data_IF_830768537313
#
_entry.id   IF_830768537313
#
_cell.length_a   1.000
_cell.length_b   1.000
_cell.length_c   1.000
_cell.angle_alpha   90.00
_cell.angle_beta   90.00
_cell.angle_gamma   90.00
#
_symmetry.space_group_name_H-M   'P 1'
#
loop_
_entity.id
_entity.type
_entity.pdbx_description
1 polymer ?
#
# COMPACT_ATOMS: atom_id res chain seq x y z
N UNK A 1 -29.51 -3.17 2.87
CA UNK A 1 -28.69 -3.62 4.55
C UNK A 1 -29.68 -3.15 5.58
N UNK A 2 -30.94 -1.96 5.21
CA UNK A 2 -31.42 -1.16 6.92
C UNK A 2 -30.89 -1.16 7.77
N UNK A 3 -29.55 -0.52 7.52
CA UNK A 3 -28.68 -0.08 8.79
C UNK A 3 -29.07 0.95 9.23
N UNK A 4 -29.25 1.66 10.51
CA UNK A 4 -29.07 2.42 11.36
C UNK A 4 -28.46 3.89 10.97
N UNK A 5 -28.87 4.62 10.52
CA UNK A 5 -28.68 5.92 10.37
C UNK A 5 -28.31 7.40 11.50
N UNK A 6 -27.80 7.61 11.55
CA UNK A 6 -27.34 8.06 12.86
C UNK A 6 -26.73 10.06 12.54
N UNK A 7 -27.23 11.19 12.19
CA UNK A 7 -26.64 12.38 12.52
C UNK A 7 -25.92 12.37 13.71
N UNK A 8 -24.36 12.48 13.43
CA UNK A 8 -23.40 12.89 14.67
C UNK A 8 -22.69 14.74 13.88
N UNK A 9 -22.86 15.16 12.93
CA UNK A 9 -22.49 16.57 12.19
C UNK A 9 -23.13 17.08 11.85
N UNK A 10 -23.64 18.09 12.08
CA UNK A 10 -24.45 19.22 11.23
C UNK A 10 -23.42 20.33 10.70
N UNK A 11 -23.81 20.28 9.37
CA UNK A 11 -23.09 20.80 8.44
C UNK A 11 -24.20 21.73 7.70
N UNK A 12 -24.85 22.20 8.15
CA UNK A 12 -25.94 22.72 7.17
C UNK A 12 -26.10 24.37 6.96
N UNK A 13 -26.12 24.46 6.11
CA UNK A 13 -25.98 25.76 5.64
C UNK A 13 -27.86 26.95 5.10
N UNK A 14 -27.69 27.49 5.09
CA UNK A 14 -28.55 28.60 5.44
C UNK A 14 -29.71 28.37 4.53
N UNK A 15 -29.19 27.90 3.32
CA UNK A 15 -30.45 26.99 2.31
C UNK A 15 -29.98 25.97 2.05
N UNK A 16 -30.35 24.90 2.90
CA UNK A 16 -29.98 23.43 2.99
C UNK A 16 -31.44 23.22 3.42
N UNK A 17 -31.55 22.13 3.17
CA UNK A 17 -33.13 21.14 3.77
C UNK A 17 -32.26 20.45 5.17
N UNK A 18 -33.39 20.03 5.80
CA UNK A 18 -33.33 19.60 7.25
C UNK A 18 -32.59 18.37 6.81
N UNK A 19 -32.23 17.49 7.89
CA UNK A 19 -31.38 16.55 7.64
C UNK A 19 -32.84 15.16 7.48
N UNK A 20 -31.97 13.96 7.03
CA UNK A 20 -32.99 13.16 6.29
C UNK A 20 -31.98 12.04 6.34
N UNK A 21 -32.72 10.80 6.97
CA UNK A 21 -31.87 9.64 7.08
C UNK A 21 -32.20 8.50 5.74
N UNK A 22 -33.21 9.20 5.25
CA UNK A 22 -33.64 8.19 4.06
C UNK A 22 -32.90 8.92 2.38
N UNK A 23 -32.66 10.06 2.86
CA UNK A 23 -31.79 10.93 0.99
C UNK A 23 -30.93 11.64 1.80
N UNK A 24 -29.92 11.36 0.89
CA UNK A 24 -28.60 12.00 0.96
C UNK A 24 -28.86 13.41 0.44
N UNK A 25 -27.75 14.53 1.08
CA UNK A 25 -27.47 15.91 0.82
C UNK A 25 -26.31 15.78 0.90
N UNK A 26 -25.93 16.32 0.08
CA UNK A 26 -24.29 17.00 -0.12
C UNK A 26 -23.04 17.75 1.17
N UNK A 27 -24.57 18.71 1.75
CA UNK A 27 -23.67 19.11 2.31
C UNK A 27 -23.58 18.32 3.79
N UNK A 28 -23.88 17.15 4.15
CA UNK A 28 -23.79 15.80 4.83
C UNK A 28 -22.12 15.62 4.94
N UNK A 29 -21.34 15.79 3.51
CA UNK A 29 -19.91 15.16 3.54
C UNK A 29 -19.02 16.81 3.83
N UNK A 30 -19.88 17.87 4.28
CA UNK A 30 -19.18 18.77 4.24
C UNK A 30 -18.24 18.63 5.41
N UNK A 31 -16.56 19.14 5.40
CA UNK A 31 -15.90 19.16 6.54
C UNK A 31 -16.11 20.45 7.65
N UNK A 32 -16.92 21.02 7.31
CA UNK A 32 -17.36 22.63 7.90
C UNK A 32 -18.71 22.48 8.65
N UNK A 33 -18.18 21.66 9.65
CA UNK A 33 -19.82 21.10 10.64
C UNK A 33 -19.21 20.91 12.43
N UNK A 34 -20.18 21.10 12.65
CA UNK A 34 -20.32 20.80 14.48
C UNK A 34 -21.15 19.65 14.93
N UNK A 35 -20.33 19.01 15.67
CA UNK A 35 -20.93 17.79 17.01
C UNK A 35 -22.18 18.10 16.80
N UNK A 36 -23.21 17.07 17.20
CA UNK A 36 -24.41 17.10 17.40
C UNK A 36 -24.70 15.61 17.98
N UNK A 37 -25.63 15.34 18.71
CA UNK A 37 -25.75 14.21 19.26
C UNK A 37 -24.90 13.32 20.26
N UNK A 38 -23.53 14.14 20.23
CA UNK A 38 -22.50 13.50 20.69
C UNK A 38 -22.05 13.38 22.60
N UNK A 39 -22.76 14.29 23.07
CA UNK A 39 -23.04 14.74 24.70
C UNK A 39 -21.69 15.63 24.58
N UNK A 40 -21.28 15.10 25.54
CA UNK A 40 -20.58 16.69 26.08
C UNK A 40 -19.14 17.15 25.01
N UNK A 41 -19.12 16.78 23.67
CA UNK A 41 -18.81 16.93 22.98
C UNK A 41 -19.66 18.14 21.90
N UNK A 42 -20.55 18.41 21.83
CA UNK A 42 -21.90 18.27 21.34
C UNK A 42 -21.29 20.31 20.81
N UNK A 43 -21.38 20.96 19.80
CA UNK A 43 -21.10 22.09 19.27
C UNK A 43 -19.54 22.46 19.47
N UNK A 44 -18.47 21.65 19.52
CA UNK A 44 -17.57 21.31 18.80
C UNK A 44 -17.60 21.18 17.39
N UNK A 45 -16.10 21.78 17.00
CA UNK A 45 -15.74 22.20 15.37
C UNK A 45 -14.88 21.01 15.16
N UNK A 46 -14.84 20.58 13.58
CA UNK A 46 -13.97 19.51 13.91
C UNK A 46 -12.59 19.78 14.15
N UNK A 47 -11.69 20.38 14.24
CA UNK A 47 -10.24 20.11 15.03
C UNK A 47 -10.42 20.07 16.68
N UNK A 48 -11.28 20.96 17.23
CA UNK A 48 -11.05 20.70 18.37
C UNK A 48 -12.16 19.80 19.03
N UNK A 49 -12.73 19.08 18.15
CA UNK A 49 -13.69 17.51 18.30
C UNK A 49 -12.79 16.39 18.28
N UNK A 50 -11.91 16.73 17.47
CA UNK A 50 -10.38 15.53 17.07
C UNK A 50 -9.87 15.64 18.64
N UNK A 51 -9.12 17.01 18.90
CA UNK A 51 -8.17 17.11 20.46
C UNK A 51 -9.32 16.62 21.42
N UNK A 52 -10.21 16.66 21.03
CA UNK A 52 -11.08 16.66 22.76
C UNK A 52 -11.42 14.78 22.74
N UNK A 53 -11.42 13.88 21.38
CA UNK A 53 -11.18 12.60 21.59
C UNK A 53 -10.00 12.08 21.45
N UNK A 54 -9.18 12.74 21.28
CA UNK A 54 -7.99 11.99 21.85
C UNK A 54 -7.59 12.14 23.50
N UNK A 55 -7.48 13.36 23.79
CA UNK A 55 -7.60 14.03 25.18
C UNK A 55 -7.99 12.78 26.22
N UNK A 56 -9.65 12.50 25.67
CA UNK A 56 -10.52 11.69 26.41
C UNK A 56 -9.94 10.02 26.21
N UNK A 57 -9.79 9.79 24.64
CA UNK A 57 -9.65 8.42 24.83
C UNK A 57 -8.22 7.69 24.95
N UNK A 58 -6.85 8.23 24.48
CA UNK A 58 -5.84 8.33 24.82
C UNK A 58 -5.58 7.59 26.08
N UNK A 59 -5.61 8.08 27.09
CA UNK A 59 -5.22 7.79 28.59
C UNK A 59 -5.85 6.33 28.95
N UNK A 60 -7.01 5.93 28.05
CA UNK A 60 -7.72 4.95 28.19
C UNK A 60 -7.07 4.00 27.31
N UNK A 61 -6.22 4.07 26.90
CA UNK A 61 -5.66 3.09 25.25
C UNK A 61 -6.66 2.77 24.24
N UNK A 62 -7.74 3.71 23.88
CA UNK A 62 -8.65 3.33 23.36
C UNK A 62 -8.41 4.04 22.07
N UNK A 63 -7.51 5.30 21.76
CA UNK A 63 -7.26 5.98 20.49
C UNK A 63 -5.36 6.26 20.63
N UNK A 64 -5.09 6.67 19.38
CA UNK A 64 -3.61 7.49 19.27
C UNK A 64 -3.96 8.06 18.25
N UNK A 65 -3.17 8.75 17.75
CA UNK A 65 -2.83 9.46 16.52
C UNK A 65 -2.20 8.77 15.17
N UNK A 66 -2.54 8.90 14.23
CA UNK A 66 -1.69 8.08 13.41
C UNK A 66 -1.79 8.87 11.90
N UNK A 67 -1.03 9.20 11.21
CA UNK A 67 -0.85 10.15 9.84
C UNK A 67 -0.59 8.83 8.88
N UNK A 68 -1.02 9.40 8.09
CA UNK A 68 -1.32 7.73 6.70
C UNK A 68 -1.04 8.36 5.12
N UNK A 69 -1.18 7.94 4.58
CA UNK A 69 -0.61 8.46 3.10
C UNK A 69 -1.61 7.47 1.90
N UNK A 70 -2.10 8.06 0.85
CA UNK A 70 -2.47 7.52 0.00
C UNK A 70 -1.17 7.08 -1.32
N UNK A 71 -0.21 7.01 -0.90
CA UNK A 71 1.10 6.33 -1.43
C UNK A 71 0.97 5.22 -0.86
N UNK A 72 1.55 4.19 -2.05
CA UNK A 72 1.93 2.78 -1.83
C UNK A 72 3.13 2.65 -2.16
N UNK A 73 4.21 1.87 -1.86
CA UNK A 73 5.54 0.96 -2.21
C UNK A 73 5.04 1.07 -3.80
N UNK A 74 6.37 1.10 -4.49
CA UNK A 74 6.68 0.67 -5.45
C UNK A 74 7.21 -0.45 -5.60
N UNK A 75 6.09 -1.47 -6.42
CA UNK A 75 6.21 -2.52 -7.16
C UNK A 75 7.27 -2.09 -7.93
N UNK A 76 8.18 -2.90 -8.57
CA UNK A 76 9.51 -3.33 -9.49
C UNK A 76 9.44 -4.04 -10.52
N UNK A 77 9.20 -5.32 -10.17
CA UNK A 77 9.02 -6.83 -10.59
C UNK A 77 8.13 -6.80 -11.82
N UNK A 78 8.83 -7.44 -12.09
CA UNK A 78 7.93 -7.41 -13.75
C UNK A 78 8.42 -8.92 -14.23
N UNK A 79 6.62 -10.06 -14.45
CA UNK A 79 7.27 -10.69 -15.28
C UNK A 79 7.69 -11.27 -16.48
N UNK A 80 8.26 -10.09 -16.89
CA UNK A 80 8.53 -10.00 -18.22
C UNK A 80 10.16 -10.21 -19.05
N UNK A 81 10.30 -10.36 -20.06
CA UNK A 81 11.76 -11.15 -20.48
C UNK A 81 12.86 -9.59 -21.03
N UNK A 82 11.75 -8.46 -21.42
CA UNK A 82 12.31 -7.52 -22.39
C UNK A 82 12.58 -6.26 -20.91
N UNK A 83 13.45 -6.17 -20.20
CA UNK A 83 13.64 -5.45 -18.93
C UNK A 83 15.00 -5.40 -18.25
N UNK A 84 15.35 -4.90 -17.42
CA UNK A 84 17.13 -4.54 -16.73
C UNK A 84 16.34 -6.10 -15.74
N UNK A 85 17.72 -7.14 -15.55
CA UNK A 85 17.43 -8.08 -15.00
C UNK A 85 17.56 -7.94 -13.64
N UNK A 86 16.48 -8.40 -12.49
CA UNK A 86 17.07 -7.84 -11.01
C UNK A 86 18.40 -9.00 -10.60
N UNK A 87 19.00 -7.74 -9.59
CA UNK A 87 20.53 -8.28 -9.48
C UNK A 87 20.12 -9.29 -8.02
N UNK A 88 19.36 -9.89 -7.75
CA UNK A 88 19.34 -11.20 -6.85
C UNK A 88 19.35 -12.73 -7.33
N UNK A 89 20.00 -12.97 -5.91
CA UNK A 89 19.73 -14.79 -6.69
C UNK A 89 19.08 -15.13 -5.04
N UNK A 90 18.23 -16.17 -5.30
CA UNK A 90 17.87 -16.98 -4.53
C UNK A 90 18.41 -18.17 -4.29
N UNK A 91 18.93 -18.38 -2.90
CA UNK A 91 19.62 -19.35 -2.38
C UNK A 91 19.17 -20.45 -1.07
N UNK A 92 18.61 -21.79 -1.42
CA UNK A 92 18.06 -22.37 -0.70
C UNK A 92 18.74 -22.22 0.96
N UNK A 93 19.97 -21.93 1.52
CA UNK A 93 20.58 -21.87 2.60
C UNK A 93 20.38 -20.16 3.09
N UNK A 94 21.16 -19.55 2.48
CA UNK A 94 21.01 -18.37 2.35
C UNK A 94 19.81 -16.82 2.36
N UNK A 95 18.70 -17.65 1.37
CA UNK A 95 17.64 -16.87 1.17
C UNK A 95 18.07 -15.85 -0.27
N UNK A 96 17.68 -15.25 0.27
CA UNK A 96 17.69 -13.71 -1.59
C UNK A 96 18.97 -13.20 -0.85
N UNK A 97 19.75 -13.42 -1.97
CA UNK A 97 21.31 -12.48 -1.47
C UNK A 97 21.36 -11.67 -2.88
N UNK A 98 22.03 -10.46 -2.75
CA UNK A 98 22.35 -9.41 -4.10
C UNK A 98 23.47 -10.00 -4.70
N UNK A 99 23.79 -9.84 -5.87
CA UNK A 99 24.69 -10.41 -6.54
C UNK A 99 25.67 -9.36 -6.54
N UNK A 100 27.02 -9.38 -6.13
CA UNK A 100 28.50 -8.54 -6.18
C UNK A 100 28.56 -7.42 -7.22
N UNK A 101 28.94 -6.82 -6.54
CA UNK A 101 29.47 -5.40 -7.50
C UNK A 101 30.09 -5.57 -8.85
N UNK A 102 31.16 -5.87 -8.29
CA UNK A 102 32.31 -6.88 -9.61
C UNK A 102 31.76 -7.62 -10.39
N UNK A 103 30.27 -8.38 -10.19
CA UNK A 103 29.89 -9.44 -11.15
C UNK A 103 28.49 -8.51 -11.83
N UNK A 104 28.14 -7.07 -11.87
CA UNK A 104 27.41 -6.55 -12.31
C UNK A 104 28.30 -5.79 -14.08
N UNK A 105 27.33 -5.88 -14.64
CA UNK A 105 25.74 -6.30 -14.88
C UNK A 105 25.61 -7.67 -15.01
N UNK A 106 23.97 -7.83 -14.43
CA UNK A 106 23.37 -9.57 -14.83
C UNK A 106 23.10 -9.11 -15.82
N UNK A 107 24.08 -9.52 -17.13
CA UNK A 107 23.52 -9.28 -18.65
C UNK A 107 22.09 -10.08 -19.02
N UNK A 108 21.18 -9.56 -19.80
CA UNK A 108 20.05 -10.38 -20.44
C UNK A 108 20.39 -11.02 -21.51
N UNK A 109 20.14 -12.22 -21.70
CA UNK A 109 20.36 -13.06 -22.67
C UNK A 109 19.62 -12.24 -24.25
N UNK A 110 20.14 -12.01 -25.15
CA UNK A 110 19.71 -11.49 -26.51
C UNK A 110 19.23 -12.46 -27.45
N UNK A 111 19.66 -13.51 -27.21
CA UNK A 111 18.98 -14.49 -28.51
C UNK A 111 18.29 -15.47 -28.26
N UNK A 112 16.52 -14.85 -28.26
CA UNK A 112 15.41 -14.81 -27.37
C UNK A 112 14.49 -15.06 -28.58
N UNK A 113 13.53 -16.30 -28.65
CA UNK A 113 12.34 -15.70 -29.21
C UNK A 113 11.17 -15.91 -28.24
N UNK A 114 10.68 -15.37 -27.64
CA UNK A 114 9.36 -15.08 -26.48
C UNK A 114 7.76 -15.44 -27.18
N UNK A 115 7.83 -16.84 -26.85
CA UNK A 115 6.56 -17.46 -27.46
C UNK A 115 4.92 -16.87 -26.90
N UNK A 116 5.10 -15.77 -25.87
CA UNK A 116 3.88 -15.56 -25.12
C UNK A 116 3.31 -16.30 -24.32
N UNK A 117 4.39 -17.80 -24.27
CA UNK A 117 3.81 -18.56 -23.03
C UNK A 117 4.16 -18.17 -21.29
N UNK A 118 5.00 -17.31 -21.20
CA UNK A 118 5.81 -16.33 -20.26
C UNK A 118 6.65 -16.01 -20.26
N UNK A 119 7.43 -15.88 -18.94
CA UNK A 119 8.80 -15.17 -18.85
C UNK A 119 9.68 -16.06 -19.62
N UNK A 120 10.43 -16.46 -20.58
CA UNK A 120 11.47 -17.22 -20.92
C UNK A 120 12.41 -17.28 -20.45
N UNK A 121 12.76 -16.74 -19.02
CA UNK A 121 14.10 -16.75 -18.42
C UNK A 121 14.32 -17.60 -17.45
N UNK A 122 12.91 -18.05 -17.07
CA UNK A 122 12.19 -19.32 -16.52
C UNK A 122 12.52 -20.61 -17.15
N UNK A 123 12.66 -20.27 -18.27
CA UNK A 123 13.50 -21.57 -19.20
C UNK A 123 14.62 -21.93 -18.95
N UNK A 124 15.31 -20.94 -19.12
CA UNK A 124 16.83 -20.90 -19.44
C UNK A 124 17.73 -21.46 -18.38
N UNK A 125 18.16 -22.29 -18.04
CA UNK A 125 19.13 -23.10 -16.97
C UNK A 125 20.55 -22.08 -16.99
N UNK A 126 20.94 -22.03 -18.52
CA UNK A 126 22.15 -20.85 -18.86
C UNK A 126 21.94 -19.26 -17.80
N UNK A 127 20.54 -19.07 -17.76
CA UNK A 127 20.80 -17.81 -17.21
C UNK A 127 20.54 -18.16 -16.04
N UNK A 128 19.68 -18.88 -15.34
CA UNK A 128 18.80 -19.02 -14.19
C UNK A 128 19.93 -19.28 -13.54
N UNK A 129 20.47 -20.35 -13.37
CA UNK A 129 21.82 -21.89 -12.71
C UNK A 129 22.86 -20.89 -12.76
N UNK A 130 23.08 -20.39 -11.26
CA UNK A 130 24.06 -19.60 -11.15
C UNK A 130 24.53 -20.38 -9.32
N UNK A 131 25.81 -19.70 -8.80
CA UNK A 131 26.37 -19.93 -7.62
C UNK A 131 26.21 -19.01 -6.28
N UNK A 132 25.97 -19.36 -4.98
CA UNK A 132 25.65 -18.09 -4.27
C UNK A 132 26.66 -17.94 -3.89
N UNK A 133 26.86 -16.43 -4.05
CA UNK A 133 28.50 -15.45 -3.64
C UNK A 133 28.30 -15.98 -2.00
N UNK A 134 27.72 -15.81 -1.32
CA UNK A 134 27.41 -16.26 0.38
C UNK A 134 28.37 -17.86 0.58
N UNK A 135 27.83 -18.93 0.35
CA UNK A 135 28.19 -20.31 0.38
C UNK A 135 28.63 -20.88 -0.80
N UNK A 136 28.79 -20.28 -1.75
CA UNK A 136 29.33 -21.10 -3.07
C UNK A 136 28.68 -22.05 -3.43
N UNK A 137 26.73 -22.58 -2.41
CA UNK A 137 26.29 -23.71 -2.90
C UNK A 137 25.66 -23.52 -4.12
N UNK A 138 24.98 -24.29 -5.01
CA UNK A 138 23.54 -23.80 -6.03
C UNK A 138 22.60 -23.23 -5.42
N UNK A 139 22.30 -21.95 -6.56
CA UNK A 139 21.94 -21.08 -6.35
C UNK A 139 20.81 -20.59 -8.01
N UNK A 140 19.65 -19.67 -7.28
CA UNK A 140 19.01 -19.00 -8.95
C UNK A 140 18.96 -18.10 -8.68
N UNK A 141 19.03 -16.95 -10.06
CA UNK A 141 18.79 -15.77 -9.97
C UNK A 141 17.91 -15.87 -10.25
N UNK A 142 16.79 -14.35 -10.04
CA UNK A 142 15.92 -14.04 -10.25
C UNK A 142 15.53 -13.53 -11.58
N UNK A 143 14.66 -13.83 -12.15
CA UNK A 143 13.87 -14.08 -13.49
C UNK A 143 12.95 -12.81 -13.76
N UNK A 144 12.75 -12.16 -12.92
CA UNK A 144 11.98 -10.91 -13.28
C UNK A 144 12.73 -9.55 -13.51
N UNK A 145 12.40 -8.77 -14.20
CA UNK A 145 12.97 -8.10 -14.70
C UNK A 145 12.19 -6.54 -13.85
N UNK A 146 13.32 -5.37 -14.22
CA UNK A 146 12.38 -4.09 -13.33
C UNK A 146 11.93 -3.54 -14.28
#
# INVERSE_FOLDING_TARGET
FNLPIKQVIDAKGTDDAEYSATEWQEWYGSKEGKLVNSGEFDGLEFQAAFDAFLAKLEPQGLANSKVQFRLRDWGVSRQRYWGCPIPMINCDTCGQVTVPEDQLPVVLPTDVVPDGSGNPLNKMPEFFETKCPCCGGDARRETDTL
#
